data_IF_538567411386
#
_entry.id   IF_538567411386
#
_cell.length_a   1.000
_cell.length_b   1.000
_cell.length_c   1.000
_cell.angle_alpha   90.00
_cell.angle_beta   90.00
_cell.angle_gamma   90.00
#
_symmetry.space_group_name_H-M   'P 1'
#
loop_
_entity.id
_entity.type
_entity.pdbx_description
1 polymer ?
#
# COMPACT_ATOMS: atom_id res chain seq x y z
N UNK A 1 14.00 5.76 -21.81
CA UNK A 1 12.94 5.84 -20.76
C UNK A 1 14.00 5.32 -19.69
N UNK A 2 14.52 6.76 -18.60
CA UNK A 2 15.54 6.37 -16.84
C UNK A 2 14.36 5.49 -16.54
N UNK A 3 15.09 4.69 -15.91
CA UNK A 3 14.79 3.71 -15.07
C UNK A 3 15.48 3.92 -13.80
N UNK A 4 14.46 3.80 -12.79
CA UNK A 4 15.58 4.62 -11.58
C UNK A 4 15.49 3.04 -10.65
N UNK A 5 16.39 2.37 -10.13
CA UNK A 5 16.73 1.23 -9.56
C UNK A 5 17.22 1.40 -7.99
N UNK A 6 16.82 1.04 -7.33
CA UNK A 6 17.65 0.88 -5.72
C UNK A 6 17.35 -0.63 -4.94
N UNK A 7 18.34 -0.46 -4.69
CA UNK A 7 18.60 -1.91 -4.18
C UNK A 7 18.55 -1.67 -2.46
N UNK A 8 17.16 -2.17 -2.01
CA UNK A 8 16.47 -1.97 -0.61
C UNK A 8 17.31 -2.83 0.41
N UNK A 9 17.62 -1.77 1.38
CA UNK A 9 18.09 -2.60 2.55
C UNK A 9 16.81 -2.86 3.68
N UNK A 10 16.34 -1.47 3.91
CA UNK A 10 15.38 -1.42 5.07
C UNK A 10 14.26 -0.77 4.95
N UNK A 11 13.10 -1.38 4.66
CA UNK A 11 11.50 -0.99 4.18
C UNK A 11 11.05 -0.56 5.96
N UNK A 12 10.51 0.54 5.92
CA UNK A 12 9.47 1.03 7.51
C UNK A 12 8.44 1.85 6.77
N UNK A 13 7.40 1.90 8.00
CA UNK A 13 6.26 2.57 7.61
C UNK A 13 6.14 3.56 8.26
N UNK A 14 5.30 4.64 8.36
CA UNK A 14 4.76 5.81 9.23
C UNK A 14 3.61 5.91 8.86
N UNK A 15 2.73 6.43 9.66
CA UNK A 15 1.22 7.13 9.41
C UNK A 15 1.06 8.59 9.47
N UNK A 16 1.14 8.78 8.34
CA UNK A 16 1.11 10.20 8.04
C UNK A 16 -0.43 10.95 7.28
N UNK A 17 -0.35 12.43 7.49
CA UNK A 17 -1.92 12.79 7.29
C UNK A 17 -1.49 12.65 5.76
N UNK A 18 -2.66 12.56 4.68
CA UNK A 18 -2.75 12.69 3.57
C UNK A 18 -2.60 13.71 2.64
N UNK A 19 -1.41 13.81 1.99
CA UNK A 19 -0.24 15.24 1.24
C UNK A 19 -1.16 15.10 -0.52
N UNK A 20 -0.49 15.42 -1.39
CA UNK A 20 -1.08 15.70 -2.31
C UNK A 20 -0.52 14.78 -3.27
N UNK A 21 0.37 13.59 -3.23
CA UNK A 21 0.30 12.73 -3.76
C UNK A 21 -0.65 11.64 -3.24
N UNK A 22 -1.21 11.67 -2.41
CA UNK A 22 -2.32 10.60 -1.98
C UNK A 22 -3.64 10.89 -2.56
N UNK A 23 -3.96 9.47 -3.44
CA UNK A 23 -5.57 9.61 -4.23
C UNK A 23 -6.57 9.55 -2.85
N UNK A 24 -6.68 10.13 -1.59
CA UNK A 24 -7.53 10.32 -0.61
C UNK A 24 -8.52 10.86 -1.35
N UNK A 25 -10.32 10.45 -0.90
CA UNK A 25 -11.04 10.93 -1.54
C UNK A 25 -11.39 12.48 -0.63
N UNK A 26 -11.69 13.54 -1.51
CA UNK A 26 -11.51 14.65 -0.87
C UNK A 26 -12.32 14.85 0.41
N UNK A 27 -12.00 15.35 1.50
CA UNK A 27 -12.55 15.39 2.55
C UNK A 27 -12.32 14.56 3.93
N UNK A 28 -11.65 13.46 3.82
CA UNK A 28 -10.97 12.59 5.43
C UNK A 28 -9.92 13.17 5.14
N UNK A 29 -9.65 14.03 6.39
CA UNK A 29 -7.81 13.94 6.93
C UNK A 29 -7.75 12.31 7.78
N UNK A 30 -7.83 11.92 7.03
CA UNK A 30 -7.25 10.30 7.72
C UNK A 30 -5.91 10.01 7.58
N UNK A 31 -5.21 9.67 8.61
CA UNK A 31 -3.50 9.22 8.73
C UNK A 31 -3.35 7.93 7.88
N UNK A 32 -2.86 8.02 6.60
CA UNK A 32 -2.72 6.89 5.63
C UNK A 32 -1.29 6.42 5.92
N UNK A 33 -0.72 5.08 5.45
CA UNK A 33 0.51 4.32 5.73
C UNK A 33 1.40 5.23 4.57
N UNK A 34 2.24 5.64 5.22
CA UNK A 34 3.60 5.59 4.09
C UNK A 34 4.80 4.93 3.77
N UNK A 35 4.97 4.30 3.15
CA UNK A 35 6.38 3.19 3.27
C UNK A 35 7.76 3.88 2.58
N UNK A 36 8.44 3.76 3.79
CA UNK A 36 10.17 4.31 3.48
C UNK A 36 10.76 3.43 3.01
N UNK A 37 11.56 3.43 2.15
CA UNK A 37 12.82 2.31 1.34
C UNK A 37 13.96 3.03 1.03
N UNK A 38 14.92 2.82 1.87
CA UNK A 38 15.99 2.95 2.13
C UNK A 38 17.38 2.41 1.38
N UNK A 39 17.94 2.71 0.66
CA UNK A 39 18.37 1.75 -0.37
C UNK A 39 19.92 2.69 -1.00
N UNK A 40 20.37 1.94 -1.96
CA UNK A 40 21.33 2.51 -2.35
C UNK A 40 21.09 2.45 -4.03
N UNK A 41 20.78 3.57 -5.06
CA UNK A 41 21.56 3.61 -6.65
C UNK A 41 22.23 2.68 -6.87
N UNK A 42 22.61 2.04 -8.32
CA UNK A 42 23.55 1.99 -8.66
C UNK A 42 25.04 1.75 -8.82
N UNK A 43 24.96 3.65 -9.10
CA UNK A 43 25.50 4.43 -8.41
C UNK A 43 26.54 4.48 -7.11
N UNK A 44 25.81 3.69 -6.26
CA UNK A 44 26.14 3.52 -4.45
C UNK A 44 25.80 4.84 -3.80
N UNK A 45 24.90 5.90 -4.66
CA UNK A 45 23.97 7.02 -3.77
C UNK A 45 22.93 6.62 -2.84
N UNK A 46 23.40 6.61 -1.59
CA UNK A 46 21.99 6.51 -0.81
C UNK A 46 20.66 7.44 -0.95
N UNK A 47 19.75 6.64 -1.11
CA UNK A 47 18.15 7.09 -1.70
C UNK A 47 17.65 6.63 -0.88
N UNK A 48 15.97 7.37 -0.59
CA UNK A 48 14.93 7.16 0.15
C UNK A 48 13.60 7.11 -1.22
N UNK A 49 12.99 6.35 -1.26
CA UNK A 49 11.96 6.42 -2.09
C UNK A 49 10.12 6.48 -0.82
N UNK A 50 9.56 7.35 -1.15
CA UNK A 50 8.50 7.13 -0.32
C UNK A 50 7.23 6.27 -1.04
N UNK A 51 6.71 5.41 -0.94
CA UNK A 51 5.38 5.20 -1.44
C UNK A 51 4.24 4.99 -0.86
N UNK A 52 3.27 6.00 -1.41
CA UNK A 52 1.62 6.34 -1.08
C UNK A 52 1.01 5.67 -1.84
N UNK A 53 -0.28 4.87 -1.18
CA UNK A 53 -1.53 4.86 -1.86
C UNK A 53 -1.48 3.33 -1.72
N UNK A 54 -0.58 2.59 -0.63
CA UNK A 54 -0.53 0.98 -0.56
C UNK A 54 -1.40 0.69 1.01
N UNK A 55 -2.20 0.29 0.40
CA UNK A 55 -3.76 0.36 1.24
C UNK A 55 -3.11 -1.43 2.09
N UNK A 56 -3.34 -1.43 3.41
CA UNK A 56 -3.10 -2.77 4.09
C UNK A 56 -4.84 -3.37 3.44
N UNK A 57 -5.10 -4.60 3.02
CA UNK A 57 -6.41 -5.52 2.92
C UNK A 57 -6.44 -6.79 3.76
N UNK A 58 -7.33 -7.18 3.50
CA UNK A 58 -7.51 -8.81 4.01
C UNK A 58 -8.86 -9.51 3.29
N UNK A 59 -8.76 -10.45 3.00
CA UNK A 59 -9.55 -11.02 1.54
C UNK A 59 -10.03 -12.03 2.87
N UNK A 60 -11.88 -11.84 3.10
CA UNK A 60 -12.40 -12.58 3.79
C UNK A 60 -13.00 -13.74 3.16
N UNK A 61 -13.14 -14.57 3.00
CA UNK A 61 -14.40 -15.92 2.56
C UNK A 61 -15.44 -15.53 3.47
N UNK A 62 -16.46 -15.03 2.00
CA UNK A 62 -17.95 -15.16 3.11
C UNK A 62 -18.23 -16.53 2.40
N UNK A 63 -18.53 -17.08 3.26
CA UNK A 63 -18.94 -19.06 3.44
C UNK A 63 -19.81 -18.84 4.77
N UNK A 64 -21.14 -18.92 4.76
CA UNK A 64 -22.29 -19.22 5.74
C UNK A 64 -23.57 -19.61 4.66
N UNK A 65 -24.13 -20.81 5.57
CA UNK A 65 -25.34 -21.50 4.66
C UNK A 65 -26.40 -20.65 4.26
N UNK A 66 -26.27 -20.40 3.11
CA UNK A 66 -27.42 -19.36 2.11
C UNK A 66 -27.30 -20.47 1.20
N UNK A 67 -28.20 -21.04 1.02
CA UNK A 67 -28.81 -22.10 -0.17
C UNK A 67 -27.67 -22.96 -1.20
N UNK A 68 -27.51 -24.05 -1.37
CA UNK A 68 -27.04 -24.87 -1.91
C UNK A 68 -26.76 -24.63 -3.32
N UNK A 69 -25.82 -23.90 -4.19
CA UNK A 69 -25.61 -24.13 -5.63
C UNK A 69 -25.11 -22.78 -6.13
N UNK A 70 -24.88 -21.98 -5.48
CA UNK A 70 -23.80 -20.75 -6.13
C UNK A 70 -22.58 -20.33 -5.10
N UNK A 71 -21.41 -20.04 -6.00
CA UNK A 71 -20.07 -19.89 -6.12
C UNK A 71 -19.86 -18.71 -4.98
N UNK A 72 -18.37 -19.25 -4.16
CA UNK A 72 -18.12 -18.83 -3.01
C UNK A 72 -17.26 -16.93 -3.80
N UNK A 73 -17.83 -16.33 -3.32
CA UNK A 73 -17.41 -14.50 -3.50
C UNK A 73 -16.30 -14.35 -2.65
N UNK A 74 -15.32 -13.72 -2.87
CA UNK A 74 -14.32 -13.06 -2.00
C UNK A 74 -14.70 -11.72 -2.25
N UNK A 75 -14.46 -10.93 -0.83
CA UNK A 75 -14.22 -9.98 -0.76
C UNK A 75 -12.60 -9.34 -0.48
N UNK A 76 -12.89 -8.18 -1.09
CA UNK A 76 -11.85 -7.48 -0.47
C UNK A 76 -11.59 -6.26 0.72
N UNK A 77 -11.48 -6.11 1.87
CA UNK A 77 -11.69 -5.36 2.66
C UNK A 77 -10.13 -4.14 2.71
N UNK A 78 -10.25 -3.02 2.25
CA UNK A 78 -9.20 -1.98 2.74
C UNK A 78 -9.15 -1.77 4.32
N UNK A 79 -8.33 -2.04 5.25
CA UNK A 79 -8.40 -1.29 6.53
C UNK A 79 -8.30 0.09 6.82
#
# INVERSE_FOLDING_TARGET
MVQFCIRNFICEYSQQFSGPLDKTVAGKKNKIPVFHIHGTTDDGQKACLHVHGVLPYLVLRVGGKLTPGRNFRRIFYIL
#
